data_IF_615429138996
#
_entry.id   IF_615429138996
#
_cell.length_a   1.000
_cell.length_b   1.000
_cell.length_c   1.000
_cell.angle_alpha   90.00
_cell.angle_beta   90.00
_cell.angle_gamma   90.00
#
_symmetry.space_group_name_H-M   'P 1'
#
loop_
_entity.id
_entity.type
_entity.pdbx_description
1 polymer ?
#
# COMPACT_ATOMS: atom_id res chain seq x y z
N UNK A 1 7.46 2.21 -8.83
CA UNK A 1 8.68 1.73 -9.74
C UNK A 1 7.09 1.99 -10.99
N UNK A 2 8.14 3.28 -11.46
CA UNK A 2 7.29 3.35 -13.08
C UNK A 2 7.69 2.28 -14.23
N UNK A 3 8.48 1.41 -14.05
CA UNK A 3 8.59 0.74 -15.28
C UNK A 3 7.96 -0.28 -14.79
N UNK A 4 6.97 -0.93 -13.26
CA UNK A 4 6.05 -1.92 -13.06
C UNK A 4 4.98 -1.25 -13.49
N UNK A 5 4.42 -0.17 -12.59
CA UNK A 5 3.30 0.37 -12.77
C UNK A 5 2.76 1.72 -13.81
N UNK A 6 3.25 1.06 -15.56
CA UNK A 6 2.38 1.72 -16.12
C UNK A 6 1.68 2.70 -15.95
N UNK A 7 1.19 4.20 -15.86
CA UNK A 7 0.01 4.50 -16.25
C UNK A 7 -0.56 4.61 -17.80
N UNK A 8 -1.58 4.34 -17.81
CA UNK A 8 -2.25 4.17 -18.60
C UNK A 8 -2.61 5.58 -18.64
N UNK A 9 -2.39 6.79 -19.68
CA UNK A 9 -3.02 8.09 -19.65
C UNK A 9 -4.51 8.09 -20.27
N UNK A 10 -5.33 7.90 -19.43
CA UNK A 10 -6.56 7.79 -20.29
C UNK A 10 -7.26 9.07 -19.49
N UNK A 11 -7.70 10.07 -20.64
CA UNK A 11 -8.24 11.31 -20.11
C UNK A 11 -9.60 10.57 -19.17
N UNK A 12 -10.04 12.12 -18.30
CA UNK A 12 -11.10 11.85 -17.74
C UNK A 12 -12.31 12.04 -18.16
N UNK A 13 -13.00 10.92 -19.25
CA UNK A 13 -14.11 11.18 -19.52
C UNK A 13 -14.91 9.97 -19.07
N UNK A 14 -15.87 10.86 -18.19
CA UNK A 14 -17.37 9.99 -17.68
C UNK A 14 -16.97 9.18 -16.39
N UNK A 15 -17.95 9.24 -15.02
CA UNK A 15 -17.83 8.70 -14.03
C UNK A 15 -18.44 7.34 -14.41
N UNK A 16 -17.60 6.41 -14.71
CA UNK A 16 -17.88 4.74 -15.22
C UNK A 16 -17.60 3.96 -14.48
N UNK A 17 -17.92 3.79 -13.35
CA UNK A 17 -17.96 2.64 -12.31
C UNK A 17 -17.20 1.38 -13.08
N UNK A 18 -17.53 1.10 -13.82
CA UNK A 18 -16.74 0.11 -14.93
C UNK A 18 -15.62 -0.03 -15.31
N UNK A 19 -15.37 1.55 -15.96
CA UNK A 19 -13.67 1.60 -15.73
C UNK A 19 -13.09 1.83 -14.86
N UNK A 20 -13.74 2.41 -14.08
CA UNK A 20 -12.56 1.87 -12.54
C UNK A 20 -12.73 1.35 -12.01
N UNK A 21 -13.62 -0.10 -12.02
CA UNK A 21 -13.28 -1.09 -11.84
C UNK A 21 -12.19 -2.08 -12.65
N UNK A 22 -12.17 -1.86 -14.23
CA UNK A 22 -11.22 -2.22 -14.67
C UNK A 22 -9.43 -1.68 -14.24
N UNK A 23 -9.53 -0.54 -13.98
CA UNK A 23 -8.39 -0.27 -13.54
C UNK A 23 -8.24 -0.06 -12.03
N UNK A 24 -9.07 -0.88 -11.13
CA UNK A 24 -8.69 -1.32 -9.99
C UNK A 24 -8.48 -2.50 -9.99
N UNK A 25 -9.16 -3.53 -10.59
CA UNK A 25 -9.01 -5.30 -11.18
C UNK A 25 -7.45 -5.13 -11.26
N UNK A 26 -7.37 -4.22 -12.38
CA UNK A 26 -5.74 -4.35 -13.07
C UNK A 26 -4.51 -4.26 -11.74
N UNK A 27 -4.71 -2.81 -11.12
CA UNK A 27 -4.05 -2.60 -10.10
C UNK A 27 -3.57 -3.68 -9.46
N UNK A 28 -4.70 -4.12 -8.29
CA UNK A 28 -4.85 -5.51 -7.33
C UNK A 28 -3.75 -6.25 -8.05
N UNK A 29 -4.00 -6.91 -9.49
CA UNK A 29 -3.17 -8.01 -10.20
C UNK A 29 -1.50 -7.73 -10.11
N UNK A 30 -1.31 -6.39 -10.64
CA UNK A 30 -0.05 -5.92 -10.42
C UNK A 30 0.66 -6.02 -9.06
N UNK A 31 -0.24 -5.37 -8.09
CA UNK A 31 0.03 -5.54 -6.69
C UNK A 31 0.49 -6.63 -6.14
N UNK A 32 -0.63 -7.75 -6.38
CA UNK A 32 0.11 -9.46 -5.99
C UNK A 32 1.12 -9.87 -6.21
N UNK A 33 0.94 -9.60 -8.08
CA UNK A 33 2.70 -10.21 -8.67
C UNK A 33 3.88 -9.23 -8.39
N UNK A 34 3.75 -7.96 -7.69
CA UNK A 34 4.80 -7.40 -7.55
C UNK A 34 5.18 -8.00 -5.98
N UNK A 35 4.40 -8.36 -5.05
CA UNK A 35 4.63 -8.79 -4.15
C UNK A 35 5.51 -10.38 -4.36
N UNK A 36 4.47 -11.04 -5.18
CA UNK A 36 5.51 -12.37 -5.48
C UNK A 36 6.71 -12.26 -6.48
N UNK A 37 6.77 -11.48 -7.31
CA UNK A 37 8.05 -11.61 -8.52
C UNK A 37 9.08 -10.34 -7.84
N UNK A 38 8.36 -9.77 -6.88
CA UNK A 38 9.65 -8.80 -6.82
C UNK A 38 10.17 -8.44 -5.18
N UNK A 39 9.47 -8.71 -3.95
CA UNK A 39 9.54 -9.04 -3.15
C UNK A 39 9.89 -10.48 -2.43
N UNK A 40 9.51 -11.38 -3.36
CA UNK A 40 9.63 -12.71 -3.11
C UNK A 40 8.55 -13.27 -1.81
N UNK A 41 7.63 -12.64 -1.63
CA UNK A 41 6.33 -13.10 -0.10
C UNK A 41 5.30 -13.16 -0.88
N UNK A 42 4.77 -14.25 0.48
CA UNK A 42 3.71 -15.07 -0.75
C UNK A 42 2.52 -14.25 -0.43
N UNK A 43 2.27 -13.93 -1.86
CA UNK A 43 0.41 -13.48 -1.72
C UNK A 43 -0.36 -13.91 -1.55
N UNK A 44 -0.35 -15.28 -1.68
CA UNK A 44 -1.48 -16.10 -1.43
C UNK A 44 -2.07 -15.35 0.30
N UNK A 45 -1.27 -14.87 1.08
CA UNK A 45 -2.04 -14.72 2.22
C UNK A 45 -2.53 -13.12 2.65
N UNK A 46 -2.64 -12.52 1.41
CA UNK A 46 -2.92 -10.98 1.30
C UNK A 46 -4.03 -10.68 1.36
N UNK A 47 -4.81 -10.14 2.40
CA UNK A 47 -6.12 -9.85 2.11
C UNK A 47 -6.13 -9.01 0.73
N UNK A 48 -6.55 -10.18 -0.25
CA UNK A 48 -7.18 -9.05 -1.68
C UNK A 48 -8.21 -8.04 -1.35
N UNK A 49 -8.37 -7.08 -1.55
CA UNK A 49 -9.03 -5.86 -1.87
C UNK A 49 -10.41 -6.27 -3.30
N UNK A 50 -11.76 -6.02 -3.21
CA UNK A 50 -12.84 -5.97 -3.91
C UNK A 50 -12.70 -4.95 -4.70
N UNK A 51 -11.90 -4.75 -5.94
CA UNK A 51 -12.13 -3.60 -6.82
C UNK A 51 -14.07 -3.19 -6.98
N UNK A 52 -14.45 -3.79 -7.38
CA UNK A 52 -15.75 -3.61 -7.26
C UNK A 52 -16.42 -2.68 -6.08
N UNK A 53 -16.58 -3.48 -5.25
CA UNK A 53 -17.23 -2.95 -3.88
C UNK A 53 -16.28 -1.07 -4.02
N UNK A 54 -15.23 -1.41 -4.25
CA UNK A 54 -14.61 0.15 -4.58
C UNK A 54 -15.02 0.89 -5.70
N UNK A 55 -14.98 0.16 -6.47
CA UNK A 55 -15.42 1.01 -7.80
C UNK A 55 -16.80 1.28 -7.85
N UNK A 56 -18.23 0.33 -7.74
CA UNK A 56 -19.38 0.76 -7.36
C UNK A 56 -19.84 1.40 -5.93
N UNK A 57 -19.81 0.79 -5.30
CA UNK A 57 -20.57 1.02 -3.72
C UNK A 57 -19.54 2.31 -2.98
N UNK A 58 -18.24 2.69 -3.73
CA UNK A 58 -17.18 3.58 -2.57
C UNK A 58 -16.70 2.81 -1.13
N UNK A 59 -16.36 1.39 -1.15
CA UNK A 59 -16.46 0.95 -0.24
C UNK A 59 -14.76 1.50 0.45
N UNK A 60 -15.15 2.11 1.43
CA UNK A 60 -13.94 2.34 2.81
C UNK A 60 -12.93 1.27 3.47
N UNK A 61 -13.63 -0.14 3.24
CA UNK A 61 -12.88 -1.03 3.82
C UNK A 61 -12.68 -1.51 3.41
N UNK A 62 -12.49 -1.52 1.25
CA UNK A 62 -12.24 -2.40 0.77
C UNK A 62 -11.17 -1.01 -0.03
N UNK A 63 -11.43 -0.03 0.10
CA UNK A 63 -10.31 1.23 -0.20
C UNK A 63 -8.98 1.12 0.81
N UNK A 64 -9.24 1.46 2.29
CA UNK A 64 -8.12 0.71 3.11
C UNK A 64 -7.36 -0.65 3.00
N UNK A 65 -7.85 -1.80 2.54
CA UNK A 65 -7.34 -2.52 2.18
C UNK A 65 -6.27 -2.58 0.92
N UNK A 66 -6.70 -1.92 0.11
CA UNK A 66 -6.04 -1.29 -0.81
C UNK A 66 -4.69 -1.05 -0.30
N UNK A 67 -5.05 0.33 0.22
CA UNK A 67 -4.06 1.13 0.85
C UNK A 67 -3.17 1.02 1.24
N UNK A 68 -3.50 0.01 2.50
CA UNK A 68 -2.53 -0.85 3.47
C UNK A 68 -1.58 -1.46 2.33
N UNK A 69 -1.72 -1.95 1.57
CA UNK A 69 -1.21 -2.78 0.56
C UNK A 69 0.18 -1.74 -0.42
N UNK A 70 -0.84 -0.93 -0.57
CA UNK A 70 0.29 -0.22 -1.29
C UNK A 70 1.68 0.59 -0.57
N UNK A 71 1.37 0.96 0.84
CA UNK A 71 1.84 1.62 1.92
C UNK A 71 2.74 0.28 2.40
N UNK A 72 2.68 -0.83 2.56
CA UNK A 72 3.55 -1.86 2.45
C UNK A 72 4.37 -2.27 1.86
N UNK A 73 4.15 -2.07 0.44
CA UNK A 73 4.88 -1.96 -0.52
C UNK A 73 6.05 -1.39 -0.66
N UNK A 74 5.55 0.02 -0.88
CA UNK A 74 6.12 1.23 -0.61
C UNK A 74 7.26 1.39 0.19
N UNK A 75 7.14 0.47 1.80
CA UNK A 75 8.34 0.88 2.28
C UNK A 75 9.14 -0.59 2.50
N UNK A 76 8.59 -1.30 1.77
CA UNK A 76 9.32 -2.85 0.93
C UNK A 76 10.26 -2.82 0.17
N UNK A 77 10.08 -1.39 -0.81
CA UNK A 77 10.76 -1.14 -2.16
C UNK A 77 12.20 -0.81 -1.63
N UNK A 78 13.03 -0.86 -2.68
CA UNK A 78 14.41 -0.23 -2.70
C UNK A 78 14.31 0.89 -2.01
N UNK A 79 13.27 1.76 -2.34
CA UNK A 79 13.41 2.91 -2.35
C UNK A 79 12.53 3.36 -1.08
N UNK A 80 12.95 2.59 0.42
CA UNK A 80 12.15 2.49 1.13
C UNK A 80 12.22 3.61 2.40
N UNK A 81 13.21 3.90 2.37
CA UNK A 81 14.15 5.23 3.22
C UNK A 81 13.28 7.02 2.83
N UNK A 82 13.18 6.79 1.96
CA UNK A 82 12.32 8.24 1.76
C UNK A 82 11.09 8.02 1.87
N UNK A 83 10.01 6.92 1.96
CA UNK A 83 8.98 6.79 2.17
C UNK A 83 8.60 6.57 4.04
N UNK A 84 9.64 6.14 4.63
CA UNK A 84 10.02 6.03 5.79
C UNK A 84 10.09 7.48 6.80
N UNK A 85 11.00 8.31 5.95
CA UNK A 85 10.87 9.60 6.37
C UNK A 85 9.94 10.53 6.05
N UNK A 86 8.92 10.17 4.84
CA UNK A 86 7.93 10.88 4.54
C UNK A 86 6.85 10.50 5.88
N UNK A 87 7.11 9.40 6.34
CA UNK A 87 6.19 8.80 7.24
C UNK A 87 6.17 9.65 8.83
N UNK A 88 7.83 9.57 8.86
CA UNK A 88 8.05 10.26 10.18
C UNK A 88 7.52 11.78 10.61
N UNK A 89 7.28 12.26 9.18
CA UNK A 89 7.01 13.75 9.52
C UNK A 89 5.47 13.68 9.61
N UNK A 90 4.27 12.65 9.41
CA UNK A 90 3.36 12.65 9.92
C UNK A 90 3.28 13.18 10.97
N UNK A 91 1.46 13.51 11.44
CA UNK A 91 1.11 13.99 13.41
C UNK A 91 1.11 12.06 13.62
N UNK A 92 1.37 12.09 14.82
CA UNK A 92 1.49 11.30 15.50
C UNK A 92 0.15 9.99 15.56
N UNK A 93 -1.17 10.71 15.13
CA UNK A 93 -2.32 9.71 14.69
C UNK A 93 -1.92 8.99 13.57
N UNK A 94 -1.54 9.70 12.48
CA UNK A 94 -1.32 9.25 11.08
C UNK A 94 -0.52 8.42 11.10
N UNK A 95 0.77 8.47 11.74
CA UNK A 95 2.34 7.51 12.04
C UNK A 95 1.29 6.65 12.43
N UNK A 96 0.57 6.16 13.89
CA UNK A 96 0.38 5.24 14.37
C UNK A 96 -1.11 4.36 13.19
N UNK A 97 -1.99 5.32 12.49
CA UNK A 97 -2.75 3.96 12.41
C UNK A 97 -1.74 3.80 10.90
N UNK A 98 -0.76 4.02 10.16
CA UNK A 98 -0.12 3.79 9.05
C UNK A 98 0.92 2.38 9.29
N UNK A 99 1.32 2.91 11.17
CA UNK A 99 2.44 1.60 11.38
C UNK A 99 1.75 0.47 11.53
N UNK A 100 0.25 0.26 12.45
CA UNK A 100 -0.57 -0.62 12.35
C UNK A 100 -0.95 -1.58 10.86
N UNK A 101 -1.33 -0.32 10.20
CA UNK A 101 -1.57 -1.11 8.93
C UNK A 101 -0.34 -1.99 8.27
N UNK A 102 1.04 -1.28 7.84
CA UNK A 102 1.81 -1.79 7.61
C UNK A 102 2.11 -3.41 8.28
N UNK A 103 2.27 -3.55 9.59
CA UNK A 103 2.30 -4.61 10.44
C UNK A 103 1.42 -5.83 10.55
N UNK A 104 0.04 -4.95 9.89
CA UNK A 104 -1.37 -5.99 9.64
C UNK A 104 -0.52 -7.26 8.15
N UNK A 105 -0.44 -6.07 7.29
CA UNK A 105 0.18 -6.81 6.49
C UNK A 105 1.35 -7.73 6.66
N UNK A 106 2.81 -7.19 7.20
CA UNK A 106 3.60 -7.83 7.12
C UNK A 106 3.62 -9.23 8.03
N UNK A 107 2.48 -9.17 9.13
CA UNK A 107 1.85 -10.40 9.67
C UNK A 107 1.86 -11.25 8.89
N UNK A 108 1.03 -11.09 8.29
CA UNK A 108 0.03 -11.75 6.76
C UNK A 108 1.06 -12.49 5.69
N UNK A 109 1.98 -11.84 5.88
CA UNK A 109 3.00 -12.28 4.90
C UNK A 109 4.07 -13.13 5.51
N UNK A 110 4.46 -13.51 6.73
CA UNK A 110 5.30 -13.87 7.91
C UNK A 110 6.44 -13.57 7.56
N UNK A 111 6.53 -11.90 7.56
CA UNK A 111 7.78 -11.14 7.94
C UNK A 111 7.64 -10.26 8.89
N UNK A 112 8.44 -10.41 10.06
CA UNK A 112 8.72 -9.53 11.21
C UNK A 112 9.90 -8.34 10.84
N UNK A 113 9.62 -7.41 10.18
CA UNK A 113 10.30 -6.53 10.07
C UNK A 113 10.27 -5.33 9.72
N UNK A 114 9.68 -4.93 10.72
CA UNK A 114 9.06 -3.01 10.74
C UNK A 114 10.21 -3.04 11.95
N UNK A 115 11.21 -2.21 11.68
CA UNK A 115 12.66 -1.61 11.73
C UNK A 115 11.49 -0.24 12.51
N UNK A 116 11.04 0.05 13.88
CA UNK A 116 10.31 0.80 14.69
C UNK A 116 11.68 2.33 14.17
N UNK A 117 10.99 3.15 13.63
CA UNK A 117 12.12 4.46 13.06
C UNK A 117 12.34 4.67 14.35
N UNK A 118 13.80 5.36 14.21
CA UNK A 118 14.12 6.09 14.91
C UNK A 118 13.82 6.69 15.79
N UNK A 119 13.44 6.64 17.54
CA UNK A 119 13.23 7.51 18.51
C UNK A 119 13.96 8.92 18.39
N UNK A 120 13.62 10.29 18.14
CA UNK A 120 14.11 11.52 18.34
C UNK A 120 14.50 11.13 19.32
N UNK A 121 16.00 10.54 19.60
CA UNK A 121 16.19 10.61 21.03
C UNK A 121 16.53 12.63 21.15
N UNK A 122 15.50 13.15 22.06
CA UNK A 122 15.93 13.94 22.69
C UNK A 122 16.66 13.94 23.57
N UNK A 123 18.11 14.27 23.02
CA UNK A 123 18.94 14.83 23.95
C UNK A 123 18.68 16.36 24.30
N UNK A 124 18.40 16.48 25.56
CA UNK A 124 18.37 17.62 26.10
C UNK A 124 19.07 17.47 27.03
N UNK A 125 20.64 18.46 26.63
CA UNK A 125 21.57 18.85 27.38
C UNK A 125 20.74 20.27 27.41
#
# INVERSE_FOLDING_TARGET
>A
DSKWFKLSSGEAREDNWVNNFNKLRRLVLLLTRYYEDILGLPAKKLESPDPRAIAKDGNLVETMKLYSLIVTLAVNHVNKAAYIEKITHLNAKSQQGLMFSIERVMNRLGETTVEAPPKKSSSIN
#
